data_IF_673663493820
#
_entry.id   IF_673663493820
#
_cell.length_a   1.000
_cell.length_b   1.000
_cell.length_c   1.000
_cell.angle_alpha   90.00
_cell.angle_beta   90.00
_cell.angle_gamma   90.00
#
_symmetry.space_group_name_H-M   'P 1'
#
loop_
_entity.id
_entity.type
_entity.pdbx_description
1 polymer ?
#
# COMPACT_ATOMS: atom_id res chain seq x y z
N UNK A 1 -33.27 -10.27 -18.72
CA UNK A 1 -32.64 -8.29 -19.28
C UNK A 1 -33.78 -7.64 -18.25
N UNK A 2 -33.01 -7.28 -17.02
CA UNK A 2 -34.70 -6.51 -16.11
C UNK A 2 -32.58 -5.35 -15.60
N UNK A 3 -33.09 -4.26 -15.27
CA UNK A 3 -32.71 -2.87 -15.11
C UNK A 3 -31.73 -2.96 -13.79
N UNK A 4 -30.56 -2.42 -13.65
CA UNK A 4 -29.95 -1.84 -12.10
C UNK A 4 -29.05 -0.87 -12.50
N UNK A 5 -29.33 0.36 -13.05
CA UNK A 5 -28.63 1.23 -13.29
C UNK A 5 -29.37 2.30 -12.82
N UNK A 6 -29.16 2.34 -11.26
CA UNK A 6 -29.64 3.27 -10.09
C UNK A 6 -28.99 2.92 -8.96
N UNK A 7 -27.58 3.72 -9.14
CA UNK A 7 -26.84 4.24 -7.68
C UNK A 7 -25.32 4.45 -8.49
N UNK A 8 -25.18 5.37 -9.48
CA UNK A 8 -24.09 6.04 -9.97
C UNK A 8 -24.04 7.55 -10.03
N UNK A 9 -25.86 8.17 -9.74
CA UNK A 9 -25.54 9.29 -10.00
C UNK A 9 -25.79 10.07 -8.88
N UNK A 10 -25.91 9.51 -7.87
CA UNK A 10 -26.03 10.30 -6.19
C UNK A 10 -24.28 10.78 -5.34
N UNK A 11 -23.41 10.05 -6.43
CA UNK A 11 -21.72 10.35 -6.30
C UNK A 11 -21.44 11.50 -6.84
N UNK A 12 -21.97 11.97 -7.94
CA UNK A 12 -21.29 13.21 -9.00
C UNK A 12 -22.05 14.75 -8.44
N UNK A 13 -22.95 14.99 -7.58
CA UNK A 13 -23.47 16.11 -6.63
C UNK A 13 -23.37 16.50 -6.06
N UNK A 14 -22.40 16.30 -5.59
CA UNK A 14 -21.43 16.79 -4.43
C UNK A 14 -19.92 17.59 -4.96
N UNK A 15 -19.79 16.73 -5.99
CA UNK A 15 -18.69 17.54 -6.73
C UNK A 15 -18.68 18.61 -8.14
N UNK A 16 -19.61 18.80 -8.27
CA UNK A 16 -20.07 19.93 -9.40
C UNK A 16 -20.89 20.66 -8.48
N UNK A 17 -20.79 21.54 -7.49
CA UNK A 17 -21.66 22.50 -6.76
C UNK A 17 -20.62 23.37 -6.43
N UNK A 18 -19.03 23.22 -6.37
CA UNK A 18 -17.91 23.66 -5.57
C UNK A 18 -16.85 24.31 -7.09
N UNK A 19 -17.33 23.99 -8.75
CA UNK A 19 -16.53 24.17 -9.85
C UNK A 19 -17.56 25.85 -10.90
N UNK A 20 -18.41 26.16 -9.68
CA UNK A 20 -19.10 27.77 -10.41
C UNK A 20 -19.07 28.90 -9.84
N UNK A 21 -17.61 29.00 -9.00
CA UNK A 21 -17.70 30.31 -8.38
C UNK A 21 -16.28 30.61 -8.40
N UNK A 22 -15.69 31.12 -9.43
CA UNK A 22 -14.48 32.10 -9.44
C UNK A 22 -14.29 31.93 -10.70
N UNK A 23 -15.01 33.01 -11.32
CA UNK A 23 -15.06 34.18 -12.43
C UNK A 23 -15.14 35.40 -12.07
N UNK A 24 -14.03 35.74 -11.42
CA UNK A 24 -14.12 37.36 -11.40
C UNK A 24 -12.71 37.79 -11.27
N UNK A 25 -12.40 38.78 -13.01
CA UNK A 25 -11.26 39.27 -13.24
C UNK A 25 -10.82 40.39 -12.01
N UNK A 26 -9.75 40.03 -10.98
CA UNK A 26 -8.99 41.58 -10.67
C UNK A 26 -7.85 41.86 -11.95
N UNK A 27 -7.68 42.94 -12.25
CA UNK A 27 -6.39 43.42 -12.94
C UNK A 27 -5.90 44.44 -11.39
N UNK A 28 -4.51 44.59 -11.58
CA UNK A 28 -3.78 45.51 -11.02
C UNK A 28 -3.15 44.75 -9.50
N UNK A 29 -1.78 45.25 -9.32
CA UNK A 29 -1.19 45.29 -7.59
C UNK A 29 0.28 43.73 -7.65
N UNK A 30 0.87 44.08 -7.98
CA UNK A 30 1.71 42.96 -7.15
C UNK A 30 2.20 42.77 -6.17
N UNK A 31 2.79 41.68 -5.52
CA UNK A 31 3.92 41.01 -4.71
C UNK A 31 4.45 40.12 -5.48
N UNK A 32 5.58 40.00 -5.21
CA UNK A 32 6.83 38.75 -5.36
C UNK A 32 6.50 37.99 -5.09
N UNK A 33 5.80 36.67 -5.15
CA UNK A 33 6.14 35.25 -4.42
C UNK A 33 6.47 34.41 -5.74
N UNK A 34 7.43 33.86 -4.85
CA UNK A 34 8.02 32.59 -5.63
C UNK A 34 8.01 31.89 -6.45
N UNK A 35 8.02 31.76 -7.68
CA UNK A 35 7.70 30.62 -8.81
C UNK A 35 7.98 29.24 -8.61
N UNK A 36 6.45 28.30 -8.21
CA UNK A 36 6.95 26.67 -8.22
C UNK A 36 7.68 26.46 -10.24
N UNK A 37 8.72 25.97 -9.73
CA UNK A 37 9.55 25.23 -11.00
C UNK A 37 8.51 23.76 -11.02
N UNK A 38 7.83 24.24 -12.32
CA UNK A 38 7.54 22.74 -13.25
C UNK A 38 8.27 22.37 -13.50
N UNK A 39 8.25 21.12 -12.77
CA UNK A 39 9.48 19.90 -13.64
C UNK A 39 9.43 19.79 -14.78
N UNK A 40 10.59 19.50 -15.15
CA UNK A 40 10.56 19.17 -16.81
C UNK A 40 9.44 17.89 -16.99
N UNK A 41 8.82 17.43 -17.56
CA UNK A 41 7.55 16.85 -18.84
C UNK A 41 9.05 15.82 -19.03
N UNK A 42 9.24 15.02 -18.48
CA UNK A 42 9.97 13.74 -19.17
C UNK A 42 9.17 13.28 -20.14
N UNK A 43 8.98 13.87 -21.44
CA UNK A 43 8.37 12.79 -22.21
C UNK A 43 9.07 11.70 -23.32
N UNK A 44 9.24 10.84 -22.89
CA UNK A 44 9.79 9.63 -23.66
C UNK A 44 8.53 8.93 -23.92
N UNK A 45 8.19 8.26 -25.37
CA UNK A 45 7.59 7.48 -26.02
C UNK A 45 8.15 6.18 -26.69
N UNK A 46 8.29 4.94 -26.25
CA UNK A 46 7.81 3.53 -26.42
C UNK A 46 7.92 2.79 -25.78
N UNK A 47 6.69 1.88 -25.07
CA UNK A 47 6.14 1.12 -25.48
C UNK A 47 6.65 -0.34 -25.06
N UNK A 48 6.52 -0.70 -23.57
CA UNK A 48 5.82 -2.55 -23.37
C UNK A 48 5.13 -2.42 -21.49
N UNK A 49 4.09 -2.78 -21.97
CA UNK A 49 3.23 -2.80 -20.69
C UNK A 49 4.41 -3.66 -19.75
N UNK A 50 4.20 -3.53 -18.53
CA UNK A 50 5.50 -3.75 -17.41
C UNK A 50 4.67 -5.10 -16.90
N UNK A 51 5.55 -6.17 -17.23
CA UNK A 51 5.29 -7.43 -16.46
C UNK A 51 4.82 -7.30 -15.03
N UNK A 52 3.38 -8.09 -15.51
CA UNK A 52 2.77 -7.82 -13.85
C UNK A 52 2.06 -9.08 -13.17
N UNK A 53 2.41 -9.47 -11.96
CA UNK A 53 1.84 -10.86 -11.34
C UNK A 53 0.48 -10.49 -10.24
N UNK A 54 -0.67 -10.22 -10.55
CA UNK A 54 -1.21 -9.67 -9.84
C UNK A 54 -1.93 -10.15 -8.63
N UNK A 55 -2.38 -11.66 -9.03
CA UNK A 55 -2.42 -12.42 -7.89
C UNK A 55 -1.52 -12.26 -6.77
N UNK A 56 -1.91 -11.91 -5.59
CA UNK A 56 -1.58 -11.61 -4.11
C UNK A 56 -1.10 -13.28 -3.60
N UNK A 57 -2.20 -14.39 -3.95
CA UNK A 57 -1.31 -15.31 -2.95
C UNK A 57 -0.31 -16.04 -3.75
N UNK A 58 -0.36 -16.01 -5.25
CA UNK A 58 0.39 -16.35 -5.95
C UNK A 58 2.28 -16.06 -5.54
N UNK A 59 1.87 -14.53 -5.37
CA UNK A 59 3.38 -13.64 -5.03
C UNK A 59 3.73 -14.23 -3.04
N UNK A 60 2.51 -14.17 -2.53
CA UNK A 60 2.63 -14.88 -0.69
C UNK A 60 2.85 -16.21 -0.72
N UNK A 61 2.20 -16.91 -1.26
CA UNK A 61 2.54 -18.60 -1.98
C UNK A 61 4.32 -18.98 -2.19
N UNK A 62 4.95 -18.29 -3.05
CA UNK A 62 5.92 -18.10 -3.65
C UNK A 62 6.95 -17.66 -2.43
N UNK A 63 7.15 -16.36 -1.72
CA UNK A 63 7.79 -16.22 -0.21
C UNK A 63 7.59 -17.15 0.64
N UNK A 64 6.32 -17.70 1.16
CA UNK A 64 6.33 -18.99 2.46
C UNK A 64 6.94 -19.50 1.98
N UNK A 65 7.28 -20.31 0.82
CA UNK A 65 8.29 -21.26 0.58
C UNK A 65 10.05 -21.32 1.18
N UNK A 66 10.15 -19.73 1.23
CA UNK A 66 11.39 -19.17 1.34
C UNK A 66 11.39 -19.04 2.91
N UNK A 67 12.34 -19.95 3.40
CA UNK A 67 12.98 -19.69 4.83
C UNK A 67 13.05 -18.82 5.68
N UNK A 68 13.84 -17.92 4.92
CA UNK A 68 14.23 -16.80 5.20
C UNK A 68 13.46 -15.23 5.09
N UNK A 69 11.93 -15.99 4.40
CA UNK A 69 10.82 -14.92 4.11
C UNK A 69 9.83 -15.11 5.07
N UNK A 70 9.58 -16.21 5.42
CA UNK A 70 8.43 -16.75 5.95
C UNK A 70 8.29 -15.71 7.12
N UNK A 71 9.43 -15.90 7.84
CA UNK A 71 8.97 -15.12 9.24
C UNK A 71 8.97 -13.89 9.47
N UNK A 72 8.73 -12.87 8.03
CA UNK A 72 8.51 -11.46 8.05
C UNK A 72 7.03 -11.48 6.60
N UNK A 73 6.29 -12.80 6.96
CA UNK A 73 4.97 -12.57 6.38
C UNK A 73 3.50 -12.98 7.18
N UNK A 74 3.27 -11.96 7.33
CA UNK A 74 2.02 -12.47 8.45
C UNK A 74 1.43 -13.44 8.35
N UNK A 75 0.76 -14.49 9.14
CA UNK A 75 0.26 -15.86 8.82
C UNK A 75 -0.85 -15.28 7.65
N UNK A 76 -0.97 -16.16 6.70
CA UNK A 76 -1.77 -15.77 5.76
C UNK A 76 -2.29 -17.03 5.00
N UNK A 77 -3.94 -17.46 4.97
CA UNK A 77 -4.61 -18.46 3.63
C UNK A 77 -5.34 -17.56 3.22
N UNK A 78 -6.04 -19.00 1.87
CA UNK A 78 -7.49 -18.24 1.22
C UNK A 78 -7.99 -18.44 2.21
N UNK A 79 -9.16 -17.33 2.06
CA UNK A 79 -10.34 -17.26 2.53
C UNK A 79 -11.70 -18.53 2.00
N UNK A 80 -11.26 -19.36 3.53
CA UNK A 80 -12.55 -20.48 3.98
C UNK A 80 -13.12 -19.99 5.24
N UNK A 81 -14.20 -20.60 5.55
CA UNK A 81 -14.52 -20.38 6.86
C UNK A 81 -14.19 -21.02 8.17
N UNK A 82 -13.41 -22.26 8.07
CA UNK A 82 -12.51 -22.87 8.87
C UNK A 82 -11.54 -22.22 8.90
N UNK A 83 -10.32 -21.68 7.73
CA UNK A 83 -9.35 -20.29 7.94
C UNK A 83 -9.04 -19.04 8.66
N UNK A 84 -10.91 -18.85 8.18
CA UNK A 84 -11.03 -17.17 9.11
C UNK A 84 -11.52 -17.68 10.56
N UNK A 85 -12.16 -18.55 11.17
CA UNK A 85 -11.93 -19.13 12.56
C UNK A 85 -10.96 -19.68 12.96
N UNK A 86 -9.85 -20.11 12.72
CA UNK A 86 -8.34 -20.43 13.22
C UNK A 86 -7.57 -19.36 13.15
N UNK A 87 -7.72 -18.08 11.79
CA UNK A 87 -7.04 -17.48 12.50
C UNK A 87 -7.11 -16.35 13.68
N UNK A 88 -8.61 -16.27 13.13
CA UNK A 88 -9.34 -15.35 14.32
C UNK A 88 -9.13 -15.88 16.34
N UNK A 89 -9.32 -17.04 15.89
CA UNK A 89 -8.94 -17.50 16.98
C UNK A 89 -7.49 -17.56 17.56
N UNK A 90 -6.82 -17.35 16.63
CA UNK A 90 -5.40 -17.38 17.78
C UNK A 90 -4.47 -16.20 17.57
N UNK A 91 -5.52 -15.15 16.64
CA UNK A 91 -4.74 -14.12 16.66
C UNK A 91 -5.75 -12.71 17.30
N UNK A 92 -6.96 -12.58 16.99
CA UNK A 92 -8.15 -11.93 17.48
C UNK A 92 -8.69 -10.63 16.11
N UNK A 93 -7.28 -10.56 15.59
CA UNK A 93 -7.59 -9.26 14.51
C UNK A 93 -7.48 -9.98 13.22
N UNK A 94 -7.67 -10.08 12.26
CA UNK A 94 -7.58 -10.87 10.24
C UNK A 94 -7.62 -9.75 9.87
N UNK A 95 -7.35 -9.27 8.62
CA UNK A 95 -7.41 -8.69 7.81
C UNK A 95 -7.64 -10.09 6.46
N UNK A 96 -8.93 -9.32 6.12
CA UNK A 96 -9.60 -10.22 4.63
C UNK A 96 -9.60 -9.59 3.76
N UNK A 97 -9.13 -9.96 2.56
CA UNK A 97 -8.91 -9.24 1.30
C UNK A 97 -8.58 -9.63 0.09
N UNK A 98 -9.52 -9.40 -1.27
CA UNK A 98 -9.03 -9.74 -2.02
C UNK A 98 -7.81 -10.26 -3.03
N UNK A 99 -7.85 -11.83 -3.54
CA UNK A 99 -6.81 -12.32 -3.76
C UNK A 99 -6.37 -11.77 -5.28
N UNK A 100 -7.40 -10.68 -5.74
CA UNK A 100 -7.18 -9.77 -7.02
C UNK A 100 -7.24 -8.14 -6.90
N UNK A 101 -6.86 -7.38 -6.83
CA UNK A 101 -7.44 -6.17 -7.16
C UNK A 101 -6.34 -4.89 -6.37
N UNK A 102 -6.70 -3.75 -6.24
CA UNK A 102 -5.42 -2.74 -5.62
C UNK A 102 -6.15 -2.00 -4.78
N UNK A 103 -5.63 -0.47 -4.25
CA UNK A 103 -5.95 0.46 -3.79
C UNK A 103 -6.68 -0.09 -1.80
N UNK A 104 -6.54 -0.79 -2.15
CA UNK A 104 -7.32 -1.33 -0.23
C UNK A 104 -8.88 -1.64 -0.31
N UNK A 105 -9.82 -1.72 -1.86
CA UNK A 105 -10.46 -1.29 -1.95
C UNK A 105 -11.16 -3.69 -1.97
N UNK A 106 -12.08 -3.17 -1.04
CA UNK A 106 -11.90 -4.80 -0.72
C UNK A 106 -11.46 -5.59 0.53
N UNK A 107 -10.79 -4.62 0.83
CA UNK A 107 -10.47 -4.93 2.20
C UNK A 107 -10.95 -4.90 3.63
N UNK A 108 -11.35 -5.92 4.36
CA UNK A 108 -11.42 -5.70 5.81
C UNK A 108 -11.03 -5.93 6.88
N UNK A 109 -11.58 -5.32 7.76
CA UNK A 109 -10.81 -5.53 9.22
C UNK A 109 -11.48 -6.15 9.95
N UNK A 110 -11.37 -7.46 10.31
CA UNK A 110 -12.22 -8.72 11.00
C UNK A 110 -11.91 -8.76 12.40
N UNK A 111 -12.65 -8.18 13.69
CA UNK A 111 -12.15 -8.94 15.13
C UNK A 111 -13.13 -9.12 16.14
N UNK A 112 -12.13 -9.99 16.52
CA UNK A 112 -13.48 -11.00 17.36
C UNK A 112 -12.41 -10.36 19.14
N UNK A 113 -13.36 -9.91 19.62
CA UNK A 113 -13.22 -9.32 20.85
C UNK A 113 -13.30 -9.89 22.04
N UNK A 114 -14.54 -10.99 22.22
CA UNK A 114 -14.66 -12.34 23.17
C UNK A 114 -15.61 -13.70 22.63
N UNK A 115 -15.71 -14.18 23.08
CA UNK A 115 -16.36 -15.76 22.48
C UNK A 115 -17.52 -15.08 22.24
N UNK A 116 -17.96 -15.27 21.05
CA UNK A 116 -19.29 -14.44 20.99
C UNK A 116 -19.77 -13.45 20.07
N UNK A 117 -18.54 -12.71 20.53
CA UNK A 117 -18.47 -11.00 19.89
C UNK A 117 -17.35 -10.60 18.64
N UNK A 118 -17.87 -10.62 17.75
CA UNK A 118 -17.26 -10.30 16.52
C UNK A 118 -17.79 -8.45 15.40
N UNK A 119 -16.41 -7.93 14.93
CA UNK A 119 -17.19 -6.82 14.35
C UNK A 119 -16.47 -7.31 12.91
N UNK A 120 -16.66 -6.43 12.06
CA UNK A 120 -15.74 -6.03 10.97
C UNK A 120 -16.03 -4.40 10.26
N UNK A 121 -14.58 -3.90 9.54
CA UNK A 121 -14.69 -2.73 9.33
C UNK A 121 -14.73 -3.34 7.64
N UNK A 122 -15.55 -2.27 6.58
CA UNK A 122 -15.64 -2.18 5.18
C UNK A 122 -15.08 -0.76 4.72
N UNK A 123 -14.11 0.05 4.65
CA UNK A 123 -14.44 1.10 4.20
C UNK A 123 -14.64 1.81 5.19
N UNK A 124 -15.60 2.76 5.53
CA UNK A 124 -16.49 3.35 6.45
C UNK A 124 -17.63 2.85 7.20
N UNK A 125 -17.90 1.61 6.33
CA UNK A 125 -18.75 0.92 7.30
C UNK A 125 -18.25 -0.19 8.46
N UNK A 126 -19.24 0.16 9.48
CA UNK A 126 -18.78 -0.74 10.47
C UNK A 126 -19.91 -1.75 11.19
N UNK A 127 -19.50 -3.17 10.96
CA UNK A 127 -20.72 -4.18 11.53
C UNK A 127 -20.55 -4.94 12.63
N UNK A 128 -21.64 -5.16 13.84
CA UNK A 128 -20.98 -5.91 14.69
C UNK A 128 -22.07 -7.34 14.43
N UNK A 129 -21.31 -8.38 15.57
CA UNK A 129 -22.04 -10.22 15.39
C UNK A 129 -21.97 -10.54 16.60
N UNK A 130 -23.20 -11.24 17.23
CA UNK A 130 -23.22 -11.64 18.60
C UNK A 130 -22.65 -13.80 17.86
N UNK A 131 -22.54 -13.69 16.88
CA UNK A 131 -21.77 -14.92 16.24
C UNK A 131 -21.31 -15.50 15.53
N UNK A 132 -20.13 -15.99 15.58
CA UNK A 132 -19.14 -16.71 14.09
C UNK A 132 -19.59 -16.82 12.96
N UNK A 133 -21.23 -17.45 13.08
CA UNK A 133 -22.11 -17.94 11.94
C UNK A 133 -22.53 -16.43 11.39
N UNK A 134 -22.84 -15.41 12.06
CA UNK A 134 -23.46 -14.21 11.53
C UNK A 134 -22.71 -13.53 10.81
N UNK A 135 -21.34 -13.08 11.62
CA UNK A 135 -19.93 -12.45 11.19
C UNK A 135 -19.76 -13.26 9.50
N UNK A 136 -19.43 -14.58 9.71
CA UNK A 136 -19.32 -15.18 7.95
C UNK A 136 -20.26 -14.91 7.24
N UNK A 137 -21.78 -15.19 7.14
CA UNK A 137 -22.26 -15.02 6.43
C UNK A 137 -22.54 -13.68 5.67
N UNK A 138 -22.49 -12.69 6.51
CA UNK A 138 -22.67 -10.69 6.30
C UNK A 138 -20.74 -10.67 5.40
N UNK A 139 -20.17 -11.64 6.01
CA UNK A 139 -18.67 -11.42 5.45
C UNK A 139 -19.04 -11.80 4.36
N UNK A 140 -19.34 -13.16 3.81
CA UNK A 140 -19.30 -13.70 2.42
C UNK A 140 -19.90 -12.60 1.29
N UNK A 141 -21.09 -12.06 2.10
CA UNK A 141 -22.31 -11.37 0.86
C UNK A 141 -20.99 -10.31 0.27
N UNK A 142 -20.18 -9.32 0.93
CA UNK A 142 -19.38 -8.52 0.88
C UNK A 142 -18.23 -8.95 0.20
N UNK A 143 -17.96 -10.12 -0.01
CA UNK A 143 -16.84 -10.78 -1.27
C UNK A 143 -17.35 -10.54 -2.34
N UNK A 144 -18.55 -10.54 -2.88
CA UNK A 144 -19.26 -10.53 -4.10
C UNK A 144 -18.99 -12.01 -4.99
N UNK A 145 -18.85 -12.87 -4.52
CA UNK A 145 -18.44 -13.95 -4.92
C UNK A 145 -16.74 -14.26 -5.16
N UNK A 146 -15.98 -12.84 -5.15
CA UNK A 146 -14.51 -13.25 -5.51
C UNK A 146 -13.93 -14.34 -4.31
N UNK A 147 -12.77 -14.30 -5.21
CA UNK A 147 -11.74 -15.13 -4.24
C UNK A 147 -10.60 -14.27 -3.13
N UNK A 148 -10.69 -14.35 -2.05
CA UNK A 148 -9.87 -13.85 -0.92
C UNK A 148 -9.04 -13.99 0.37
N UNK A 149 -8.35 -13.90 -0.03
CA UNK A 149 -7.44 -14.05 1.68
C UNK A 149 -7.87 -13.65 3.02
N UNK A 150 -7.15 -14.16 3.76
CA UNK A 150 -7.33 -13.87 5.48
C UNK A 150 -5.80 -14.18 5.64
N UNK A 151 -5.70 -13.31 6.35
CA UNK A 151 -4.43 -12.42 6.73
C UNK A 151 -4.60 -12.60 8.19
N UNK A 152 -3.36 -12.64 8.87
CA UNK A 152 -3.14 -12.57 10.50
C UNK A 152 -3.25 -11.04 10.81
N UNK A 153 -3.83 -9.70 11.21
CA UNK A 153 -3.59 -8.59 11.82
C UNK A 153 -2.10 -8.44 12.85
N UNK A 154 -1.50 -7.58 12.31
CA UNK A 154 -0.40 -6.59 13.41
C UNK A 154 -0.77 -5.81 13.79
N UNK A 155 -0.33 -5.27 14.94
CA UNK A 155 -0.53 -4.08 15.63
C UNK A 155 0.95 -3.27 15.91
N UNK A 156 0.62 -2.43 14.45
CA UNK A 156 1.45 -1.51 14.17
C UNK A 156 1.81 -0.19 14.48
N UNK A 157 3.13 0.12 14.36
CA UNK A 157 3.37 1.58 14.75
C UNK A 157 2.68 3.01 14.27
N UNK A 158 2.68 3.68 15.00
CA UNK A 158 2.13 4.71 14.91
C UNK A 158 2.49 5.99 14.98
N UNK A 159 2.54 7.10 13.63
CA UNK A 159 3.33 8.27 13.52
C UNK A 159 1.86 9.20 13.90
N UNK A 160 1.95 10.12 15.07
CA UNK A 160 1.01 10.81 15.26
C UNK A 160 -0.42 10.31 15.35
N UNK A 161 -0.48 9.37 15.94
CA UNK A 161 -2.08 8.57 16.30
C UNK A 161 -2.11 7.76 14.70
N UNK A 162 -1.56 8.26 13.75
CA UNK A 162 -1.95 7.79 12.47
C UNK A 162 -0.92 6.35 12.14
N UNK A 163 -1.59 5.54 11.00
CA UNK A 163 -0.75 4.24 11.14
C UNK A 163 -0.33 4.65 9.88
N UNK A 164 1.00 4.18 9.73
CA UNK A 164 1.47 3.65 8.49
C UNK A 164 2.24 2.75 8.10
N UNK A 165 2.47 2.39 6.59
CA UNK A 165 3.86 1.54 6.42
C UNK A 165 4.94 2.17 5.40
N UNK A 166 6.24 1.33 4.57
CA UNK A 166 6.96 1.97 4.59
C UNK A 166 7.24 1.24 2.84
N UNK A 167 6.41 1.80 1.77
CA UNK A 167 6.87 1.57 0.53
C UNK A 167 8.66 1.64 0.74
N UNK A 168 9.07 -0.11 0.18
CA UNK A 168 10.24 -0.16 -0.01
C UNK A 168 10.30 -0.82 -1.57
N UNK A 169 11.20 -0.07 -2.36
CA UNK A 169 11.41 -0.19 -3.71
C UNK A 169 12.65 -0.76 -4.06
N UNK A 170 12.82 -2.17 -4.84
CA UNK A 170 13.84 -2.89 -5.25
C UNK A 170 13.92 -2.98 -6.55
N UNK A 171 14.94 -2.97 -7.41
CA UNK A 171 15.23 -2.60 -8.62
C UNK A 171 16.40 -3.59 -9.53
N UNK A 172 16.63 -4.24 -10.17
CA UNK A 172 18.09 -4.43 -10.87
C UNK A 172 18.64 -3.34 -11.24
N UNK A 173 20.12 -3.58 -10.61
CA UNK A 173 20.69 -2.65 -10.85
C UNK A 173 21.42 -2.30 -12.24
N UNK A 174 21.57 -1.06 -12.71
CA UNK A 174 22.29 -1.35 -14.21
C UNK A 174 23.88 -2.23 -14.28
N UNK A 175 24.56 -2.51 -13.21
CA UNK A 175 25.55 -3.10 -13.09
C UNK A 175 25.45 -4.40 -12.98
N UNK A 176 24.25 -4.88 -13.00
CA UNK A 176 23.04 -6.23 -12.45
C UNK A 176 23.28 -6.80 -10.89
N UNK A 177 22.50 -7.58 -10.40
CA UNK A 177 22.18 -7.53 -8.82
C UNK A 177 20.83 -6.80 -8.85
N UNK A 178 20.87 -6.58 -7.44
CA UNK A 178 19.92 -6.03 -7.03
C UNK A 178 19.80 -4.86 -5.92
N UNK A 179 19.19 -3.94 -6.16
CA UNK A 179 19.55 -2.76 -4.73
C UNK A 179 18.01 -2.25 -4.43
N UNK A 180 18.17 -1.79 -3.19
CA UNK A 180 17.02 -1.02 -2.69
C UNK A 180 17.17 0.24 -3.13
N UNK A 181 16.36 1.22 -4.07
CA UNK A 181 16.55 2.33 -4.94
C UNK A 181 15.86 3.34 -4.03
N UNK A 182 14.69 3.17 -2.93
CA UNK A 182 13.96 4.18 -2.18
C UNK A 182 13.29 3.67 -1.32
N UNK A 183 13.16 4.16 -0.03
CA UNK A 183 11.55 4.09 1.10
C UNK A 183 11.33 4.93 1.32
N UNK A 184 9.63 5.09 1.21
CA UNK A 184 9.32 6.25 1.90
C UNK A 184 8.08 5.76 2.65
N UNK A 185 7.71 6.65 3.89
CA UNK A 185 6.61 6.18 4.59
C UNK A 185 5.37 7.06 4.13
N UNK A 186 4.15 6.17 4.56
CA UNK A 186 3.03 6.58 3.58
C UNK A 186 1.86 6.18 5.02
N UNK A 187 1.46 7.53 5.38
CA UNK A 187 0.40 7.91 6.66
C UNK A 187 -0.83 7.50 6.62
N UNK A 188 -1.52 6.95 6.96
CA UNK A 188 -2.92 6.47 6.77
C UNK A 188 -3.73 7.96 6.84
N UNK A 189 -5.01 7.98 6.34
CA UNK A 189 -6.00 8.69 6.86
C UNK A 189 -6.54 8.62 8.07
N UNK A 190 -6.74 8.97 9.13
CA UNK A 190 -7.44 8.63 10.28
C UNK A 190 -8.04 8.06 10.18
N UNK A 191 -9.73 8.38 9.40
CA UNK A 191 -11.01 7.30 8.94
C UNK A 191 -10.28 5.75 8.66
N UNK A 192 -9.41 5.63 8.10
CA UNK A 192 -8.81 4.50 7.30
C UNK A 192 -8.27 3.44 7.99
N UNK A 193 -8.47 2.11 7.47
CA UNK A 193 -7.95 1.05 7.90
C UNK A 193 -6.72 1.10 7.02
N UNK A 194 -6.82 1.17 6.00
CA UNK A 194 -5.71 1.00 5.46
C UNK A 194 -5.36 2.00 4.75
N UNK A 195 -3.07 1.81 5.13
CA UNK A 195 -2.28 2.87 4.72
C UNK A 195 -2.24 2.94 3.40
N UNK A 196 -3.03 3.31 2.23
CA UNK A 196 -3.06 3.80 0.79
C UNK A 196 -3.28 4.97 0.89
N UNK A 197 -1.77 5.41 0.63
CA UNK A 197 -1.32 6.74 0.59
C UNK A 197 -2.23 7.86 -1.00
N UNK A 198 -2.45 7.05 -1.85
CA UNK A 198 -3.11 7.41 -2.87
C UNK A 198 -4.31 8.07 -2.85
N UNK A 199 -4.94 7.61 -1.48
CA UNK A 199 -6.54 8.12 -1.19
C UNK A 199 -6.34 8.95 -0.33
N UNK A 200 -5.98 10.39 -0.16
CA UNK A 200 -5.65 11.41 0.71
C UNK A 200 -4.95 10.97 2.11
N UNK A 201 -3.83 10.09 2.08
CA UNK A 201 -2.89 9.60 2.64
C UNK A 201 -1.73 10.68 3.01
N UNK A 202 -0.81 10.93 3.66
CA UNK A 202 0.37 12.19 3.73
C UNK A 202 1.57 11.24 3.49
N UNK A 203 2.30 11.85 3.07
CA UNK A 203 3.95 10.85 2.69
C UNK A 203 4.97 12.25 3.00
N UNK A 204 6.24 10.94 3.61
CA UNK A 204 6.83 11.21 4.41
C UNK A 204 8.31 11.05 4.39
N UNK A 205 9.25 11.22 4.92
CA UNK A 205 10.45 10.44 4.88
C UNK A 205 10.57 9.36 5.89
N UNK A 206 11.05 7.88 5.34
CA UNK A 206 11.36 7.33 6.26
C UNK A 206 11.67 7.31 8.15
N UNK A 207 12.67 8.03 7.78
CA UNK A 207 13.59 8.54 8.59
C UNK A 207 13.15 9.77 9.74
N UNK A 208 11.85 10.53 8.98
CA UNK A 208 11.61 11.29 9.97
C UNK A 208 10.09 10.46 10.67
N UNK A 209 9.82 9.39 10.09
CA UNK A 209 8.63 8.65 10.61
C UNK A 209 9.27 8.07 11.90
N UNK A 210 10.17 6.98 11.61
CA UNK A 210 11.07 6.14 12.41
C UNK A 210 11.80 6.89 13.61
N UNK A 211 12.22 7.84 13.32
CA UNK A 211 12.34 8.99 14.75
C UNK A 211 11.84 9.13 15.68
N UNK A 212 10.30 8.79 15.76
CA UNK A 212 9.74 9.39 16.96
C UNK A 212 9.10 7.92 17.61
N UNK A 213 10.43 6.58 16.94
CA UNK A 213 10.04 5.71 17.67
C UNK A 213 11.50 4.73 18.12
N UNK A 214 12.60 5.21 17.05
CA UNK A 214 13.55 4.29 17.43
C UNK A 214 14.62 5.68 17.40
N UNK A 215 15.80 5.12 18.32
CA UNK A 215 17.28 5.83 17.66
C UNK A 215 18.14 5.50 16.80
N UNK A 216 19.19 6.44 16.36
CA UNK A 216 19.96 5.87 15.15
C UNK A 216 20.31 4.23 14.59
N UNK A 217 21.24 3.71 16.31
CA UNK A 217 21.17 2.53 15.79
C UNK A 217 19.99 1.89 15.51
N UNK A 218 19.26 1.55 15.58
CA UNK A 218 17.77 0.83 15.48
C UNK A 218 17.48 1.03 14.28
N UNK A 219 17.46 2.30 13.93
CA UNK A 219 16.86 2.73 12.36
C UNK A 219 18.15 2.29 11.55
N UNK A 220 19.38 2.02 12.00
CA UNK A 220 19.99 1.44 11.07
C UNK A 220 19.87 0.11 10.58
N UNK A 221 20.02 -0.96 12.19
CA UNK A 221 19.71 -2.76 12.25
C UNK A 221 18.43 -2.57 11.33
N UNK A 222 17.17 -1.49 11.37
CA UNK A 222 16.05 -1.81 10.78
C UNK A 222 16.04 -1.56 8.96
N UNK A 223 16.88 -0.82 8.76
CA UNK A 223 17.55 -0.59 7.61
C UNK A 223 18.51 -1.53 6.73
N UNK A 224 18.70 -1.89 7.54
CA UNK A 224 19.59 -3.52 6.79
C UNK A 224 18.67 -4.42 6.31
N UNK A 225 17.74 -4.66 7.70
CA UNK A 225 16.72 -5.43 7.58
C UNK A 225 16.15 -5.51 6.29
N UNK A 226 15.49 -4.35 6.37
CA UNK A 226 14.54 -3.83 5.14
C UNK A 226 15.31 -4.35 3.98
N UNK A 227 16.72 -3.75 3.66
CA UNK A 227 17.20 -4.21 2.53
C UNK A 227 17.57 -5.43 2.18
N UNK A 228 17.83 -6.61 3.37
CA UNK A 228 18.22 -7.96 3.07
C UNK A 228 16.75 -8.63 2.54
N UNK A 229 15.20 -8.25 3.23
CA UNK A 229 14.19 -8.92 3.25
C UNK A 229 14.23 -7.88 1.31
N UNK A 230 14.04 -7.40 1.03
CA UNK A 230 13.91 -6.78 -0.18
C UNK A 230 14.16 -7.09 -0.82
N UNK A 231 15.87 -7.13 -0.99
CA UNK A 231 16.46 -7.82 -2.34
C UNK A 231 16.35 -9.48 -2.02
N UNK A 232 16.47 -10.76 -1.08
CA UNK A 232 15.38 -12.18 -1.26
C UNK A 232 14.25 -11.79 -1.75
N UNK A 233 13.52 -11.27 -1.27
CA UNK A 233 12.33 -10.87 -1.72
C UNK A 233 11.95 -11.13 -3.18
N UNK A 234 12.92 -10.14 -3.94
CA UNK A 234 12.96 -10.17 -5.43
C UNK A 234 13.73 -11.03 -6.03
N UNK A 235 14.96 -11.82 -5.20
CA UNK A 235 15.50 -13.10 -5.77
C UNK A 235 14.75 -14.45 -5.99
N UNK A 236 13.63 -14.14 -4.72
CA UNK A 236 13.23 -15.27 -4.87
C UNK A 236 11.71 -15.64 -5.44
N UNK A 237 11.49 -14.16 -6.02
CA UNK A 237 10.28 -13.85 -6.81
C UNK A 237 10.83 -14.07 -8.38
N UNK A 238 11.99 -13.35 -8.73
CA UNK A 238 12.59 -13.31 -9.89
C UNK A 238 13.08 -14.84 -10.38
N UNK A 239 13.19 -15.92 -9.36
CA UNK A 239 13.40 -17.47 -9.74
C UNK A 239 12.00 -17.80 -10.50
N UNK A 240 10.63 -17.73 -9.97
CA UNK A 240 9.47 -17.87 -10.38
C UNK A 240 9.28 -17.41 -11.59
N UNK A 241 9.50 -15.55 -11.68
CA UNK A 241 9.01 -14.92 -12.72
C UNK A 241 10.11 -13.85 -13.05
N UNK A 242 10.64 -15.08 -14.26
CA UNK A 242 12.27 -14.44 -14.56
C UNK A 242 12.15 -12.68 -15.47
N UNK A 243 11.08 -12.18 -15.51
CA UNK A 243 10.80 -11.01 -16.35
C UNK A 243 10.46 -10.15 -14.92
N UNK A 244 10.68 -10.00 -13.91
CA UNK A 244 10.63 -8.78 -12.80
C UNK A 244 11.63 -8.32 -13.00
N UNK A 245 12.03 -6.75 -13.03
CA UNK A 245 13.25 -6.16 -12.76
C UNK A 245 12.77 -5.17 -11.69
N UNK A 246 11.73 -4.98 -10.55
CA UNK A 246 11.30 -4.10 -9.88
C UNK A 246 9.95 -4.85 -8.63
N UNK A 247 10.21 -4.49 -7.90
CA UNK A 247 9.03 -4.59 -6.85
C UNK A 247 8.94 -3.75 -5.88
N UNK A 248 7.39 -3.22 -5.06
CA UNK A 248 7.72 -2.58 -4.01
C UNK A 248 7.00 -3.24 -2.97
N UNK A 249 7.71 -3.68 -2.11
CA UNK A 249 6.93 -3.81 -0.84
C UNK A 249 6.51 -3.19 0.28
N UNK A 250 5.45 -3.12 0.70
CA UNK A 250 4.52 -2.41 1.24
C UNK A 250 4.81 -3.15 2.90
N UNK A 251 5.90 -2.47 3.65
CA UNK A 251 6.11 -3.13 4.87
C UNK A 251 5.72 -2.20 6.20
N UNK A 252 5.20 -2.68 7.14
CA UNK A 252 4.98 -2.20 8.19
C UNK A 252 5.42 -2.61 9.28
N UNK A 253 5.68 -1.66 10.60
CA UNK A 253 6.24 -2.01 11.32
C UNK A 253 5.54 -2.65 12.82
N UNK A 254 5.71 -3.58 13.62
CA UNK A 254 5.04 -3.39 14.71
C UNK A 254 6.03 -3.07 16.36
N UNK A 255 5.08 -2.79 16.83
CA UNK A 255 5.29 -2.48 18.76
C UNK A 255 7.01 -2.87 19.22
N UNK A 256 7.60 -3.83 18.52
CA UNK A 256 8.78 -4.57 18.93
C UNK A 256 9.50 -4.52 17.73
N UNK A 257 9.81 -3.17 16.87
CA UNK A 257 10.03 -2.86 15.63
C UNK A 257 10.88 -3.89 14.76
N UNK A 258 10.03 -5.13 14.35
CA UNK A 258 10.18 -6.18 13.57
C UNK A 258 9.10 -5.71 12.45
N UNK A 259 9.74 -6.03 11.49
CA UNK A 259 9.21 -5.52 9.96
C UNK A 259 8.59 -6.43 9.46
N UNK A 260 7.06 -6.33 8.83
CA UNK A 260 6.37 -7.39 8.29
C UNK A 260 5.69 -6.45 6.65
N UNK A 261 6.21 -8.05 5.70
CA UNK A 261 5.73 -7.65 4.51
C UNK A 261 4.01 -7.62 4.20
N UNK A 262 3.69 -6.85 4.16
CA UNK A 262 1.77 -6.85 3.99
C UNK A 262 1.68 -7.29 2.63
N UNK A 263 2.33 -6.80 1.88
CA UNK A 263 2.27 -6.60 -0.02
C UNK A 263 3.27 -7.06 -0.53
N UNK A 264 3.35 -7.35 -1.68
CA UNK A 264 4.45 -7.01 -2.66
C UNK A 264 3.58 -6.70 -4.24
N UNK A 265 4.14 -5.70 -4.77
CA UNK A 265 3.59 -4.99 -6.07
C UNK A 265 4.43 -5.20 -6.90
N UNK A 266 4.34 -5.80 -8.05
CA UNK A 266 5.47 -6.48 -9.30
C UNK A 266 5.12 -5.15 -10.06
N UNK A 267 4.32 -4.02 -10.11
CA UNK A 267 3.77 -2.90 -10.64
C UNK A 267 3.82 -1.75 -9.80
N UNK A 268 4.83 -1.68 -8.79
CA UNK A 268 4.70 -0.53 -7.43
C UNK A 268 4.48 0.74 -8.52
N UNK A 269 3.66 1.67 -6.97
CA UNK A 269 3.27 3.28 -7.49
C UNK A 269 4.49 3.76 -7.37
N UNK A 270 5.15 4.34 -7.68
CA UNK A 270 6.49 5.65 -7.70
C UNK A 270 6.01 7.01 -7.16
N UNK A 271 4.84 7.51 -7.47
CA UNK A 271 3.97 8.77 -6.94
C UNK A 271 4.85 9.40 -5.68
N UNK A 272 4.24 8.48 -4.25
CA UNK A 272 4.84 8.78 -3.56
C UNK A 272 6.85 9.51 -3.24
N UNK A 273 7.50 8.90 -3.99
CA UNK A 273 9.00 9.46 -4.02
C UNK A 273 8.74 10.62 -4.81
N UNK A 274 7.98 11.40 -5.37
CA UNK A 274 7.99 12.37 -6.29
C UNK A 274 7.44 13.58 -5.45
N UNK A 275 6.91 13.54 -4.40
CA UNK A 275 6.10 14.49 -3.13
C UNK A 275 7.19 14.77 -2.69
N UNK A 276 8.13 13.90 -2.30
CA UNK A 276 8.85 14.59 -1.11
C UNK A 276 9.99 15.80 -1.60
N UNK A 277 10.56 16.51 -0.57
CA UNK A 277 10.87 17.71 -1.48
C UNK A 277 12.60 17.47 -1.61
N UNK A 278 13.35 16.42 -0.81
CA UNK A 278 14.61 15.55 -2.25
C UNK A 278 14.20 14.28 -3.43
N UNK A 279 14.47 15.04 -4.29
CA UNK A 279 13.86 14.19 -4.99
C UNK A 279 15.17 13.14 -5.84
N UNK A 280 16.53 13.03 -4.89
CA UNK A 280 17.32 11.97 -5.34
C UNK A 280 16.92 10.37 -5.20
N UNK A 281 16.40 10.13 -4.58
CA UNK A 281 15.38 8.68 -4.64
C UNK A 281 14.15 8.68 -5.82
N UNK A 282 13.70 9.59 -6.20
CA UNK A 282 12.81 9.06 -7.35
C UNK A 282 13.65 9.42 -8.70
N UNK A 283 14.87 9.90 -8.39
CA UNK A 283 15.93 10.02 -9.63
C UNK A 283 16.03 9.23 -10.07
N UNK A 284 16.34 8.29 -8.84
CA UNK A 284 17.73 6.85 -8.60
C UNK A 284 16.46 5.91 -9.02
N UNK A 285 15.23 5.93 -9.01
CA UNK A 285 14.45 4.97 -9.09
C UNK A 285 13.93 4.87 -10.82
N UNK A 286 13.86 6.21 -11.29
CA UNK A 286 13.68 6.76 -12.38
C UNK A 286 15.17 6.48 -13.40
N UNK A 287 16.06 5.95 -13.33
CA UNK A 287 17.35 6.01 -13.48
C UNK A 287 17.78 4.39 -13.96
N UNK A 288 17.31 3.98 -12.74
CA UNK A 288 17.49 2.46 -12.93
C UNK A 288 16.30 1.61 -13.65
N UNK A 289 14.77 2.54 -13.62
CA UNK A 289 13.99 2.07 -14.46
C UNK A 289 14.67 2.42 -15.83
N UNK A 290 14.74 3.11 -16.21
CA UNK A 290 15.03 3.27 -17.88
C UNK A 290 15.94 2.09 -18.65
N UNK A 291 16.93 2.02 -17.92
CA UNK A 291 18.06 0.60 -17.87
C UNK A 291 17.66 -0.47 -18.25
N UNK A 292 16.21 -0.54 -17.98
CA UNK A 292 15.33 -2.48 -18.18
C UNK A 292 14.01 -1.49 -18.73
N UNK A 293 13.84 -0.80 -19.44
CA UNK A 293 12.98 -0.04 -20.85
C UNK A 293 11.39 0.50 -19.87
N UNK A 294 12.00 0.26 -18.33
CA UNK A 294 10.72 1.20 -17.47
C UNK A 294 10.34 2.58 -17.91
N UNK A 295 8.65 2.83 -17.86
CA UNK A 295 8.97 4.68 -17.80
C UNK A 295 7.45 4.55 -16.96
N UNK A 296 7.80 5.68 -15.93
CA UNK A 296 6.74 6.05 -14.76
C UNK A 296 6.15 7.28 -15.33
N UNK A 297 4.87 6.98 -14.96
CA UNK A 297 3.89 7.96 -14.69
C UNK A 297 3.67 8.68 -13.71
N UNK A 298 4.43 9.59 -13.52
CA UNK A 298 4.75 10.40 -11.94
C UNK A 298 3.70 11.62 -11.95
N UNK A 299 2.11 11.14 -12.39
CA UNK A 299 1.22 12.27 -12.41
C UNK A 299 0.56 11.89 -10.58
N UNK A 300 0.94 13.09 -9.60
CA UNK A 300 0.60 12.92 -8.35
C UNK A 300 -0.31 14.31 -7.94
N UNK A 301 -1.72 13.60 -8.33
CA UNK A 301 -3.00 14.58 -7.69
C UNK A 301 -3.27 14.36 -6.36
N UNK A 302 -3.23 13.74 -5.86
CA UNK A 302 -3.82 13.42 -4.25
C UNK A 302 -3.29 13.56 -3.15
N UNK A 303 -2.24 12.95 -3.16
CA UNK A 303 -1.01 13.06 -1.86
C UNK A 303 -0.41 14.59 -1.58
N UNK A 304 -0.40 14.89 -0.34
CA UNK A 304 -0.07 15.62 0.08
C UNK A 304 1.59 15.33 1.20
N UNK A 305 2.89 16.36 1.12
CA UNK A 305 4.01 15.81 1.95
C UNK A 305 3.89 16.80 3.08
N UNK A 306 2.56 16.87 3.69
CA UNK A 306 2.22 17.43 5.08
C UNK A 306 0.85 16.57 5.68
N UNK A 307 0.86 16.56 6.65
CA UNK A 307 0.06 15.65 7.43
C UNK A 307 -1.19 16.30 7.61
#
# INVERSE_FOLDING_TARGET
>A
MIVIERDWERYKSIDRSRRRQNNIAVHAGGVKGARLRTMAKLKVKASGKPYRVSDKWAKTNVMLRDEGLRGYIPSTRKLSRLSLHNLLHSHQMVYVKPTYGSLGRGVMRVEKHSPGEYSYQLGGDFKTFRSFDGLYHSLKKDTLGKSYLVQRGVHLLKYEGRRFDLRVVVQRAPQGGWEMTGVVARIAHPEKIVTNGSQGGSILTAEQVLSAHMGPSQQGALWKRLENIGISTIKRLHRKYPRLNEIGLDVAIDNQHRPWILEVNTTPDHCPFAILPDQSMIRRIVDYGSKYGRHYRLNCFKAKNTL
#
